data_IF_129240276660
#
_entry.id   IF_129240276660
#
_cell.length_a   1.000
_cell.length_b   1.000
_cell.length_c   1.000
_cell.angle_alpha   90.00
_cell.angle_beta   90.00
_cell.angle_gamma   90.00
#
_symmetry.space_group_name_H-M   'P 1'
#
loop_
_entity.id
_entity.type
_entity.pdbx_description
1 polymer ?
#
# COMPACT_ATOMS: atom_id res chain seq x y z
N UNK A 1 -19.13 -56.13 -30.80
CA UNK A 1 -18.87 -56.35 -29.59
C UNK A 1 -18.18 -55.20 -28.99
N UNK A 2 -16.79 -54.66 -29.84
CA UNK A 2 -15.85 -53.47 -28.99
C UNK A 2 -16.62 -51.83 -29.62
N UNK A 3 -17.96 -51.82 -29.72
CA UNK A 3 -18.34 -50.12 -30.02
C UNK A 3 -18.65 -49.68 -29.00
N UNK A 4 -17.94 -47.95 -29.74
CA UNK A 4 -17.56 -47.16 -28.10
C UNK A 4 -16.24 -47.41 -27.57
N UNK A 5 -15.53 -48.55 -27.82
CA UNK A 5 -14.25 -48.80 -27.20
C UNK A 5 -12.88 -47.69 -27.67
N UNK A 6 -12.57 -47.55 -26.65
CA UNK A 6 -11.16 -46.11 -26.84
C UNK A 6 -10.02 -47.18 -26.75
N UNK A 7 -9.03 -46.77 -27.61
CA UNK A 7 -7.75 -47.42 -27.51
C UNK A 7 -7.47 -47.76 -26.08
N UNK A 8 -7.93 -46.67 -24.73
CA UNK A 8 -7.06 -47.09 -23.78
C UNK A 8 -8.53 -48.77 -22.92
N UNK A 9 -9.64 -48.16 -23.30
CA UNK A 9 -10.50 -49.39 -22.99
C UNK A 9 -9.89 -50.51 -23.08
N UNK A 10 -9.52 -50.90 -24.62
CA UNK A 10 -9.19 -52.21 -25.59
C UNK A 10 -7.67 -52.85 -24.49
N UNK A 11 -6.91 -51.47 -24.07
CA UNK A 11 -5.69 -52.18 -23.45
C UNK A 11 -5.90 -52.26 -22.14
N UNK A 12 -6.86 -52.00 -21.44
CA UNK A 12 -7.20 -52.36 -19.78
C UNK A 12 -7.57 -53.91 -20.14
N UNK A 13 -8.44 -54.04 -20.88
CA UNK A 13 -9.51 -55.26 -21.02
C UNK A 13 -8.38 -56.38 -21.90
N UNK A 14 -7.30 -56.32 -22.19
CA UNK A 14 -6.41 -57.02 -22.98
C UNK A 14 -5.19 -57.07 -21.57
N UNK A 15 -5.16 -56.50 -20.93
CA UNK A 15 -4.23 -56.77 -19.43
C UNK A 15 -4.95 -57.66 -18.74
N UNK A 16 -6.00 -57.30 -18.56
CA UNK A 16 -7.22 -57.78 -17.12
C UNK A 16 -7.41 -59.28 -17.97
N UNK A 17 -7.72 -59.54 -19.14
CA UNK A 17 -7.26 -60.49 -19.64
C UNK A 17 -6.31 -61.80 -19.65
N UNK A 18 -5.19 -61.21 -19.12
CA UNK A 18 -3.68 -61.68 -18.56
C UNK A 18 -2.64 -61.33 -20.15
N UNK A 19 -3.33 -60.47 -20.88
CA UNK A 19 -2.16 -60.62 -22.14
C UNK A 19 -1.34 -59.37 -21.85
N UNK A 20 -0.16 -59.69 -22.56
CA UNK A 20 1.08 -58.13 -22.20
C UNK A 20 0.94 -57.81 -23.53
N UNK A 21 0.53 -56.54 -23.07
CA UNK A 21 0.22 -55.09 -24.45
C UNK A 21 1.36 -54.46 -24.47
N UNK A 22 2.17 -54.28 -25.64
CA UNK A 22 3.14 -53.38 -25.98
C UNK A 22 2.72 -52.04 -25.94
N UNK A 23 3.76 -51.03 -25.49
CA UNK A 23 3.19 -49.64 -25.44
C UNK A 23 2.93 -49.02 -26.84
N UNK A 24 3.10 -49.29 -28.01
CA UNK A 24 2.47 -48.69 -28.94
C UNK A 24 1.78 -50.06 -30.23
N UNK A 25 1.06 -50.02 -29.56
CA UNK A 25 -0.19 -51.04 -30.17
C UNK A 25 -1.09 -50.45 -30.83
N UNK A 26 -1.82 -51.01 -31.93
CA UNK A 26 -2.81 -49.99 -32.64
C UNK A 26 -4.36 -51.04 -31.99
N UNK A 27 -5.04 -50.03 -32.58
CA UNK A 27 -6.85 -50.31 -31.60
C UNK A 27 -7.26 -52.19 -32.66
N UNK A 28 -6.80 -52.36 -33.84
CA UNK A 28 -6.63 -53.34 -34.22
C UNK A 28 -6.38 -55.12 -33.80
N UNK A 29 -4.78 -54.56 -33.86
CA UNK A 29 -3.86 -55.34 -32.50
C UNK A 29 -4.45 -55.77 -31.29
N UNK A 30 -4.64 -55.18 -30.54
CA UNK A 30 -5.63 -54.97 -29.49
C UNK A 30 -6.75 -55.94 -29.74
N UNK A 31 -7.51 -55.44 -30.42
CA UNK A 31 -8.97 -55.85 -31.05
C UNK A 31 -8.60 -57.79 -31.27
N UNK A 32 -7.67 -57.87 -32.09
CA UNK A 32 -7.15 -59.20 -32.27
C UNK A 32 -6.73 -59.93 -30.88
N UNK A 33 -5.43 -59.32 -30.26
CA UNK A 33 -5.61 -59.86 -29.19
C UNK A 33 -6.37 -60.47 -28.16
N UNK A 34 -7.36 -59.51 -28.09
CA UNK A 34 -8.64 -60.10 -27.12
C UNK A 34 -8.94 -60.85 -28.00
N UNK A 35 -9.70 -60.85 -28.92
CA UNK A 35 -9.82 -62.43 -30.00
C UNK A 35 -9.35 -63.32 -29.55
N UNK A 36 -7.88 -63.46 -29.64
CA UNK A 36 -7.50 -64.33 -29.95
C UNK A 36 -7.20 -65.23 -28.11
N UNK A 37 -7.73 -64.50 -27.61
CA UNK A 37 -8.03 -64.98 -26.03
C UNK A 37 -8.42 -66.17 -25.95
N UNK A 38 -8.40 -67.19 -24.78
CA UNK A 38 -8.71 -68.30 -24.55
C UNK A 38 -10.30 -68.47 -24.00
N UNK A 39 -10.34 -67.17 -22.88
CA UNK A 39 -11.59 -66.56 -22.50
C UNK A 39 -12.29 -65.55 -23.36
N UNK A 40 -12.01 -65.37 -24.65
CA UNK A 40 -13.18 -64.66 -25.53
C UNK A 40 -13.13 -65.84 -26.51
N UNK A 41 -12.78 -67.08 -26.50
CA UNK A 41 -13.07 -68.67 -27.31
C UNK A 41 -14.20 -69.39 -26.39
N UNK A 42 -14.03 -69.22 -25.34
CA UNK A 42 -14.62 -69.93 -24.50
C UNK A 42 -16.06 -69.17 -23.84
N UNK A 43 -15.48 -67.79 -23.45
CA UNK A 43 -16.94 -67.57 -22.68
C UNK A 43 -16.92 -66.28 -23.34
N UNK A 44 -17.55 -65.83 -24.58
CA UNK A 44 -17.68 -64.38 -25.35
C UNK A 44 -18.39 -63.30 -24.36
N UNK A 45 -19.64 -64.14 -23.74
CA UNK A 45 -20.62 -63.09 -22.47
C UNK A 45 -19.53 -62.40 -21.58
N UNK A 46 -18.68 -63.50 -20.64
CA UNK A 46 -17.27 -62.30 -19.64
C UNK A 46 -16.91 -61.35 -20.36
N UNK A 47 -16.29 -61.74 -21.58
CA UNK A 47 -15.43 -60.51 -22.27
C UNK A 47 -16.49 -59.37 -22.60
N UNK A 48 -17.33 -59.65 -23.05
CA UNK A 48 -18.35 -58.25 -23.43
C UNK A 48 -18.78 -57.63 -21.51
N UNK A 49 -19.25 -58.33 -20.53
CA UNK A 49 -19.50 -57.84 -19.70
C UNK A 49 -18.06 -56.90 -19.03
N UNK A 50 -16.77 -57.35 -19.28
CA UNK A 50 -15.63 -56.87 -18.86
C UNK A 50 -15.62 -55.48 -19.99
N UNK A 51 -15.92 -55.25 -20.87
CA UNK A 51 -15.81 -54.32 -21.68
C UNK A 51 -16.77 -53.24 -21.51
N UNK A 52 -17.98 -53.92 -21.37
CA UNK A 52 -18.76 -52.43 -20.87
C UNK A 52 -18.72 -52.33 -19.58
N UNK A 53 -18.02 -53.20 -18.26
CA UNK A 53 -17.02 -52.70 -17.02
C UNK A 53 -16.26 -51.49 -17.36
N UNK A 54 -15.07 -51.48 -17.87
CA UNK A 54 -14.02 -50.60 -18.52
C UNK A 54 -14.75 -49.58 -18.82
N UNK A 55 -15.78 -49.76 -19.75
CA UNK A 55 -16.23 -48.28 -20.21
C UNK A 55 -17.31 -47.57 -19.50
N UNK A 56 -17.98 -48.14 -18.70
CA UNK A 56 -18.55 -47.64 -17.59
C UNK A 56 -17.99 -46.73 -16.73
N UNK A 57 -16.68 -47.71 -16.09
CA UNK A 57 -15.80 -46.96 -15.30
C UNK A 57 -15.22 -46.03 -15.38
N UNK A 58 -14.70 -46.18 -16.65
CA UNK A 58 -13.84 -44.48 -17.32
C UNK A 58 -15.28 -43.46 -17.51
N UNK A 59 -16.27 -44.03 -17.97
CA UNK A 59 -17.12 -42.76 -17.90
C UNK A 59 -17.84 -41.92 -16.57
N UNK A 60 -17.58 -43.17 -15.63
CA UNK A 60 -18.23 -42.67 -14.50
C UNK A 60 -16.57 -41.64 -13.48
N UNK A 61 -15.51 -41.81 -13.96
CA UNK A 61 -14.13 -41.44 -13.59
C UNK A 61 -14.22 -39.88 -14.59
N UNK A 62 -14.82 -39.63 -15.71
CA UNK A 62 -14.85 -38.74 -16.22
C UNK A 62 -15.69 -37.66 -16.03
N UNK A 63 -16.86 -38.31 -15.50
CA UNK A 63 -18.08 -37.57 -14.65
C UNK A 63 -17.06 -36.76 -13.87
N UNK A 64 -16.80 -37.51 -12.96
CA UNK A 64 -16.23 -37.37 -11.27
C UNK A 64 -15.29 -36.15 -11.62
N UNK A 65 -14.41 -35.95 -12.42
CA UNK A 65 -13.55 -35.88 -12.79
C UNK A 65 -14.12 -34.30 -12.93
N UNK A 66 -14.85 -34.01 -14.22
CA UNK A 66 -15.90 -32.76 -14.43
C UNK A 66 -16.31 -31.95 -13.18
N UNK A 67 -16.77 -33.21 -12.30
CA UNK A 67 -17.55 -32.63 -11.06
C UNK A 67 -16.57 -31.78 -10.48
N UNK A 68 -15.42 -32.17 -10.48
CA UNK A 68 -14.59 -31.77 -9.27
C UNK A 68 -13.62 -30.61 -9.87
N UNK A 69 -14.03 -30.54 -11.01
CA UNK A 69 -13.41 -28.89 -11.92
C UNK A 69 -14.68 -28.06 -11.97
N UNK A 70 -15.68 -28.09 -11.44
CA UNK A 70 -16.51 -27.45 -11.79
C UNK A 70 -16.66 -26.89 -9.84
N UNK A 71 -16.75 -27.68 -8.83
CA UNK A 71 -16.59 -27.74 -7.75
C UNK A 71 -15.44 -26.48 -7.59
N UNK A 72 -13.87 -26.76 -8.20
CA UNK A 72 -12.90 -25.68 -7.77
C UNK A 72 -13.02 -24.37 -8.47
N UNK A 73 -13.94 -24.34 -9.60
CA UNK A 73 -14.29 -23.05 -10.29
C UNK A 73 -15.43 -22.40 -9.39
N UNK A 74 -16.16 -22.85 -8.40
CA UNK A 74 -17.15 -22.56 -7.94
C UNK A 74 -16.41 -21.93 -6.78
N UNK A 75 -15.55 -22.53 -5.89
CA UNK A 75 -14.80 -22.44 -4.08
C UNK A 75 -13.98 -20.86 -5.45
N UNK A 76 -13.25 -21.02 -6.19
CA UNK A 76 -12.52 -19.99 -6.42
C UNK A 76 -12.96 -18.55 -6.49
N UNK A 77 -14.64 -18.71 -7.79
CA UNK A 77 -15.33 -17.39 -8.27
C UNK A 77 -15.65 -17.12 -6.50
N UNK A 78 -16.13 -17.59 -5.33
CA UNK A 78 -16.45 -17.41 -4.38
C UNK A 78 -15.63 -16.82 -3.46
N UNK A 79 -14.15 -17.30 -3.24
CA UNK A 79 -13.29 -16.68 -2.43
C UNK A 79 -13.13 -15.05 -3.00
N UNK A 80 -12.80 -15.06 -4.31
CA UNK A 80 -13.13 -14.11 -4.75
C UNK A 80 -14.14 -13.25 -4.81
N UNK A 81 -15.01 -13.30 -4.78
CA UNK A 81 -16.63 -12.21 -4.47
C UNK A 81 -16.04 -12.26 -2.99
N UNK A 82 -15.89 -12.92 -1.32
CA UNK A 82 -15.37 -13.09 -0.32
C UNK A 82 -14.38 -11.82 -0.42
N UNK A 83 -13.21 -11.70 -0.86
CA UNK A 83 -11.90 -10.73 -1.33
C UNK A 83 -12.82 -9.20 -1.25
N UNK A 84 -13.37 -9.39 -2.75
CA UNK A 84 -14.06 -8.37 -3.15
C UNK A 84 -15.29 -7.49 -2.12
N UNK A 85 -15.77 -8.35 -1.56
CA UNK A 85 -17.25 -7.58 -0.52
C UNK A 85 -16.50 -7.41 0.41
N UNK A 86 -15.14 -7.78 0.72
CA UNK A 86 -14.18 -7.47 2.26
C UNK A 86 -13.50 -6.04 1.78
N UNK A 87 -13.51 -5.98 1.03
CA UNK A 87 -12.26 -5.40 0.63
C UNK A 87 -13.53 -3.69 0.34
N UNK A 88 -14.63 -3.63 -0.28
CA UNK A 88 -15.50 -2.63 -0.05
C UNK A 88 -16.05 -2.78 0.95
N UNK A 89 -16.07 -3.60 2.15
CA UNK A 89 -16.59 -3.00 3.39
C UNK A 89 -15.25 -2.46 4.18
N UNK A 90 -13.88 -2.90 3.85
CA UNK A 90 -13.11 -1.75 4.29
C UNK A 90 -12.44 -0.21 3.83
N UNK A 91 -13.24 -0.41 2.43
CA UNK A 91 -13.63 1.14 1.94
C UNK A 91 -14.36 1.75 2.41
N UNK A 92 -15.63 1.27 2.89
CA UNK A 92 -16.57 2.06 2.98
C UNK A 92 -16.05 2.19 5.11
N UNK A 93 -15.47 1.20 5.99
CA UNK A 93 -14.52 1.74 6.83
C UNK A 93 -13.58 2.85 7.09
N UNK A 94 -13.32 3.18 5.90
CA UNK A 94 -11.90 3.83 5.78
C UNK A 94 -12.44 4.96 5.71
N UNK A 95 -14.01 5.21 4.47
CA UNK A 95 -14.72 6.54 4.04
C UNK A 95 -15.00 7.18 5.20
N UNK A 96 -16.15 6.26 6.02
CA UNK A 96 -16.64 6.83 7.47
C UNK A 96 -16.04 6.76 8.47
N UNK A 97 -14.39 6.57 8.52
CA UNK A 97 -13.24 6.61 9.61
C UNK A 97 -13.05 8.63 9.30
N UNK A 98 -13.02 8.55 8.15
CA UNK A 98 -12.16 10.07 7.09
C UNK A 98 -12.88 10.81 7.50
N UNK A 99 -14.36 10.72 7.50
CA UNK A 99 -15.19 11.22 7.46
C UNK A 99 -15.40 11.74 9.14
N UNK A 100 -14.42 11.17 10.53
CA UNK A 100 -14.46 11.02 11.61
C UNK A 100 -13.28 11.99 11.45
N UNK A 101 -11.75 11.75 10.75
CA UNK A 101 -11.34 12.85 10.95
C UNK A 101 -10.95 14.01 10.25
N UNK A 102 -11.99 14.87 11.15
CA UNK A 102 -11.71 16.57 10.57
C UNK A 102 -10.75 17.24 11.79
N UNK A 103 -9.51 17.13 10.97
CA UNK A 103 -8.48 18.39 11.52
C UNK A 103 -7.78 18.76 10.31
N UNK A 104 -7.40 19.61 10.51
CA UNK A 104 -6.23 20.77 10.28
C UNK A 104 -5.11 20.07 10.68
N UNK A 105 -4.74 19.03 8.90
CA UNK A 105 -3.05 18.71 9.02
C UNK A 105 -2.08 18.49 10.16
N UNK A 106 -2.10 17.26 10.75
CA UNK A 106 -0.88 16.78 11.51
C UNK A 106 -1.01 15.25 10.48
N UNK A 107 0.14 15.41 9.78
CA UNK A 107 0.90 14.52 9.00
C UNK A 107 0.89 13.16 9.56
N UNK A 108 1.61 13.00 10.60
CA UNK A 108 2.13 12.39 11.86
C UNK A 108 1.08 11.63 11.75
N UNK A 109 -0.25 12.13 12.08
CA UNK A 109 -1.67 11.56 12.89
C UNK A 109 -2.05 11.12 11.46
N UNK A 110 -2.12 11.01 10.52
CA UNK A 110 -2.09 10.12 9.15
C UNK A 110 -1.33 8.92 8.90
N UNK A 111 0.14 9.52 9.00
CA UNK A 111 1.05 7.99 8.82
C UNK A 111 0.97 7.24 9.69
N UNK A 112 0.79 7.57 10.84
CA UNK A 112 0.59 6.50 12.27
C UNK A 112 -1.02 5.66 11.97
N UNK A 113 -2.09 6.46 11.34
CA UNK A 113 -3.21 5.49 10.71
C UNK A 113 -3.51 4.93 9.86
N UNK A 114 -1.92 4.96 9.06
CA UNK A 114 -1.88 4.36 7.93
C UNK A 114 -1.56 3.45 8.22
N UNK A 115 -0.19 3.07 8.88
CA UNK A 115 0.56 2.25 9.42
C UNK A 115 -0.36 1.19 10.47
N UNK A 116 -1.11 1.44 11.14
CA UNK A 116 -1.70 0.78 12.33
C UNK A 116 -2.84 0.30 11.63
N UNK A 117 -3.72 0.85 10.53
CA UNK A 117 -4.35 -0.29 9.56
C UNK A 117 -4.28 -1.17 8.62
N UNK A 118 -2.75 -0.84 8.15
CA UNK A 118 -2.34 -1.75 6.90
C UNK A 118 -2.83 -1.17 6.08
N UNK A 119 -3.51 0.29 5.68
CA UNK A 119 -3.95 0.84 4.31
C UNK A 119 -2.93 0.68 3.18
N UNK A 120 -3.26 -0.16 1.77
CA UNK A 120 -2.96 -0.10 0.96
C UNK A 120 -2.22 0.61 0.35
N UNK A 121 -1.29 0.66 -0.77
CA UNK A 121 -0.29 2.31 -0.37
C UNK A 121 -1.16 3.05 -2.49
N UNK A 122 -2.22 2.08 -2.70
CA UNK A 122 -3.06 2.38 -4.25
C UNK A 122 -4.45 3.28 -3.65
N UNK A 123 -4.57 3.06 -2.37
CA UNK A 123 -5.58 4.35 -1.58
C UNK A 123 -5.04 5.38 -0.71
N UNK A 124 -3.60 5.43 -0.54
CA UNK A 124 -3.57 6.31 0.69
C UNK A 124 -3.38 8.12 0.09
N UNK A 125 -2.89 7.75 -1.21
CA UNK A 125 -3.38 9.55 -2.58
C UNK A 125 -4.40 9.99 -2.56
N UNK A 126 -5.93 8.61 -2.77
CA UNK A 126 -7.17 9.30 -2.53
C UNK A 126 -7.63 9.44 -1.20
N UNK A 127 -6.91 9.22 -0.30
CA UNK A 127 -7.36 9.36 1.23
C UNK A 127 -6.84 10.72 1.40
N UNK A 128 -5.76 11.39 0.92
CA UNK A 128 -4.97 12.33 1.19
C UNK A 128 -5.75 13.36 0.69
N UNK A 129 -6.06 13.14 -0.87
CA UNK A 129 -6.76 14.45 -1.66
C UNK A 129 -8.12 14.74 -0.69
N UNK A 130 -8.96 13.87 -0.49
CA UNK A 130 -10.12 13.72 0.12
C UNK A 130 -10.03 14.73 1.92
N UNK A 131 -8.85 14.10 2.39
CA UNK A 131 -8.30 14.69 3.79
C UNK A 131 -8.43 16.68 3.32
N UNK A 132 -7.51 16.85 2.34
CA UNK A 132 -6.98 18.08 2.06
C UNK A 132 -8.57 18.83 1.62
N UNK A 133 -9.87 18.55 1.40
CA UNK A 133 -11.04 19.00 1.32
C UNK A 133 -10.99 19.87 -0.30
N UNK A 134 -10.98 21.62 0.07
CA UNK A 134 -11.12 22.07 -1.08
C UNK A 134 -9.94 22.73 -1.19
N UNK A 135 -8.68 22.34 -0.66
CA UNK A 135 -7.20 22.77 -0.95
C UNK A 135 -6.90 21.19 -1.60
N UNK A 136 -7.71 20.56 -2.16
CA UNK A 136 -6.72 19.56 -2.80
C UNK A 136 -6.75 19.96 -4.31
N UNK A 137 -7.45 21.42 -4.40
CA UNK A 137 -8.21 21.58 -6.16
C UNK A 137 -6.57 22.10 -6.52
N UNK A 138 -6.31 22.78 -5.64
CA UNK A 138 -4.61 23.49 -5.62
C UNK A 138 -3.23 22.64 -5.78
N UNK A 139 -3.79 21.26 -5.06
CA UNK A 139 -2.53 20.15 -5.12
C UNK A 139 -2.33 20.19 -6.77
N UNK A 140 -3.83 19.71 -7.41
CA UNK A 140 -3.90 18.86 -8.49
C UNK A 140 -3.51 19.92 -9.36
N UNK A 141 -3.83 21.24 -9.15
CA UNK A 141 -2.89 21.63 -10.42
C UNK A 141 -1.52 21.62 -10.79
N UNK A 142 -0.77 21.30 -9.76
CA UNK A 142 0.70 20.66 -9.99
C UNK A 142 1.26 19.85 -9.91
N UNK A 143 -0.33 18.54 -10.21
CA UNK A 143 0.15 16.96 -10.40
C UNK A 143 -0.64 16.10 -11.32
N UNK A 144 0.23 15.75 -12.19
CA UNK A 144 -0.42 15.39 -13.72
C UNK A 144 -1.15 13.57 -13.16
N UNK A 145 -2.24 13.44 -13.60
CA UNK A 145 -2.93 12.11 -13.66
C UNK A 145 -2.17 11.01 -13.37
N UNK A 146 -0.90 10.60 -14.10
CA UNK A 146 0.06 9.39 -13.24
C UNK A 146 0.42 9.69 -12.24
N UNK A 147 1.19 10.96 -11.78
CA UNK A 147 1.35 11.03 -10.69
C UNK A 147 0.64 11.03 -9.33
N UNK A 148 -0.75 10.87 -9.74
CA UNK A 148 -1.29 11.03 -8.68
C UNK A 148 -2.23 9.39 -7.65
N UNK A 149 -1.44 8.70 -8.29
CA UNK A 149 -1.41 7.68 -7.44
C UNK A 149 0.02 7.34 -7.59
N UNK A 150 1.00 7.90 -6.96
CA UNK A 150 2.28 7.92 -6.16
C UNK A 150 1.35 8.95 -4.91
N UNK A 151 1.72 8.36 -3.57
CA UNK A 151 1.43 8.91 -2.18
C UNK A 151 2.64 9.56 -2.01
N UNK A 152 3.86 9.47 -1.98
CA UNK A 152 5.13 10.39 -1.95
C UNK A 152 5.45 11.23 -2.56
N UNK A 153 4.78 11.69 -3.93
CA UNK A 153 5.06 12.62 -4.50
C UNK A 153 4.14 13.66 -4.17
N UNK A 154 3.18 13.03 -3.90
CA UNK A 154 1.72 13.87 -4.05
C UNK A 154 1.86 14.24 -1.98
N UNK A 155 2.39 13.52 -1.17
CA UNK A 155 2.85 14.15 -0.04
C UNK A 155 3.89 15.52 -0.27
N UNK A 156 4.64 15.14 -0.91
CA UNK A 156 6.01 15.94 -1.24
C UNK A 156 5.36 17.34 -1.30
N UNK A 157 4.45 17.22 -2.47
CA UNK A 157 3.75 18.62 -3.06
C UNK A 157 2.86 18.96 -1.97
N UNK A 158 2.14 18.75 -1.43
CA UNK A 158 1.19 18.91 -0.36
C UNK A 158 2.57 19.97 1.20
N UNK A 159 3.29 18.95 1.12
CA UNK A 159 4.48 19.52 2.45
C UNK A 159 4.76 20.83 2.08
N UNK A 160 4.98 20.92 0.84
CA UNK A 160 6.36 22.24 0.05
C UNK A 160 5.23 23.56 0.13
N UNK A 161 3.61 23.22 -0.35
CA UNK A 161 2.84 24.23 -0.58
C UNK A 161 2.22 24.92 1.20
N UNK A 162 1.91 23.68 2.20
CA UNK A 162 1.08 23.93 3.13
C UNK A 162 1.82 23.27 5.03
N UNK A 163 2.81 23.19 4.42
CA UNK A 163 4.04 22.76 5.76
C UNK A 163 4.49 23.94 6.04
N UNK A 164 3.84 24.63 8.00
CA UNK A 164 3.91 25.48 8.57
C UNK A 164 5.55 25.54 8.56
N UNK A 165 5.92 26.94 8.45
CA UNK A 165 7.31 27.07 8.49
C UNK A 165 8.17 27.12 10.05
N UNK A 166 9.05 26.50 10.68
CA UNK A 166 9.41 26.48 11.78
C UNK A 166 9.46 28.19 12.17
N UNK A 167 9.72 28.91 11.57
CA UNK A 167 9.20 30.61 12.02
C UNK A 167 7.97 30.81 12.57
N UNK A 168 6.75 30.24 12.19
CA UNK A 168 5.55 30.28 11.83
C UNK A 168 5.19 29.11 13.07
N UNK A 169 5.80 28.47 13.55
CA UNK A 169 5.33 27.54 14.99
C UNK A 169 6.02 28.34 15.97
N UNK A 170 7.33 28.87 15.89
CA UNK A 170 7.77 29.96 17.05
C UNK A 170 7.21 31.41 17.17
N UNK A 171 6.81 31.37 16.33
CA UNK A 171 5.77 33.17 16.48
C UNK A 171 4.56 32.50 16.94
N UNK A 172 3.83 31.45 16.70
CA UNK A 172 2.50 31.24 17.04
C UNK A 172 2.84 30.59 18.76
N UNK A 173 4.32 29.64 19.31
CA UNK A 173 4.63 30.03 20.63
C UNK A 173 4.28 30.92 21.45
N UNK A 174 5.08 31.77 20.83
CA UNK A 174 5.94 32.83 21.78
C UNK A 174 4.11 33.82 22.02
N UNK A 175 3.34 33.96 20.84
CA UNK A 175 2.28 34.38 20.33
C UNK A 175 0.98 34.19 21.13
N UNK A 176 1.33 32.67 21.49
CA UNK A 176 -0.13 31.89 22.17
C UNK A 176 -0.62 32.54 23.34
N UNK A 177 -1.83 32.75 23.74
CA UNK A 177 -2.71 32.71 25.16
C UNK A 177 -3.76 32.07 25.11
N UNK A 178 -3.88 31.72 26.48
CA UNK A 178 -4.96 30.36 26.53
C UNK A 178 -6.06 31.04 26.40
N UNK A 179 -7.02 29.95 25.45
CA UNK A 179 -8.37 30.41 25.05
C UNK A 179 -9.08 30.08 26.15
N UNK A 180 -10.51 31.63 25.60
CA UNK A 180 -11.64 31.28 26.68
C UNK A 180 -12.28 29.85 27.89
N UNK A 181 -11.99 29.28 26.42
CA UNK A 181 -12.66 27.27 26.67
C UNK A 181 -11.43 26.37 27.06
N UNK A 182 -10.20 26.37 26.96
CA UNK A 182 -9.33 25.71 26.87
C UNK A 182 -8.77 25.67 28.44
N UNK A 183 -8.64 24.74 28.89
CA UNK A 183 -7.98 24.16 30.04
C UNK A 183 -6.38 24.41 30.39
N UNK A 184 -5.91 24.62 31.31
CA UNK A 184 -4.73 24.83 31.21
C UNK A 184 -3.45 23.91 30.98
N UNK A 185 -4.44 22.53 30.62
CA UNK A 185 -3.67 21.53 30.50
C UNK A 185 -3.95 21.40 28.93
N UNK A 186 -4.95 21.67 28.48
CA UNK A 186 -4.65 21.70 26.88
C UNK A 186 -3.80 22.73 26.45
N UNK A 187 -3.99 24.20 26.63
CA UNK A 187 -2.85 25.10 26.93
C UNK A 187 -1.81 25.05 26.73
N UNK A 188 -1.11 23.72 27.81
CA UNK A 188 -0.06 23.66 28.17
C UNK A 188 0.70 22.41 26.83
N UNK A 189 -0.58 21.53 26.54
CA UNK A 189 0.06 20.45 25.42
C UNK A 189 -0.29 21.81 24.01
N UNK A 190 -0.90 22.37 23.76
CA UNK A 190 -0.52 23.42 22.56
C UNK A 190 0.84 24.35 22.67
N UNK A 191 1.31 24.57 23.74
CA UNK A 191 2.80 25.39 23.95
C UNK A 191 3.68 24.19 23.57
N UNK A 192 4.01 23.08 24.04
CA UNK A 192 4.62 21.51 23.71
C UNK A 192 4.28 21.55 22.97
N UNK A 193 3.63 21.25 21.99
CA UNK A 193 3.39 20.68 20.65
C UNK A 193 4.07 22.07 19.43
N UNK A 194 3.52 23.33 19.84
CA UNK A 194 4.51 24.00 18.53
C UNK A 194 5.75 24.53 19.19
N UNK A 195 6.21 24.18 20.28
CA UNK A 195 7.92 23.84 20.56
C UNK A 195 8.40 23.08 19.73
N UNK A 196 7.87 21.63 19.70
CA UNK A 196 8.81 20.32 19.44
C UNK A 196 8.57 20.95 18.02
N UNK A 197 7.42 21.04 17.09
CA UNK A 197 7.74 21.33 16.16
C UNK A 197 8.32 21.94 15.46
N UNK A 198 8.56 23.10 16.04
CA UNK A 198 9.79 24.55 15.88
C UNK A 198 10.93 23.52 15.94
N UNK A 199 11.23 22.78 17.32
CA UNK A 199 12.46 22.34 17.32
C UNK A 199 12.81 20.76 16.21
N UNK A 200 12.03 20.19 15.43
CA UNK A 200 11.65 18.86 14.98
C UNK A 200 12.58 19.85 13.12
N UNK A 201 11.84 20.98 12.84
CA UNK A 201 12.01 21.71 11.80
C UNK A 201 13.13 22.76 11.69
N UNK A 202 13.86 22.41 13.12
CA UNK A 202 15.00 23.47 12.85
C UNK A 202 15.99 21.75 13.12
N UNK A 203 15.72 20.87 13.31
CA UNK A 203 16.57 19.60 13.45
C UNK A 203 17.37 19.70 14.81
N UNK A 204 16.78 20.28 15.59
CA UNK A 204 17.30 20.19 16.99
C UNK A 204 16.97 19.01 18.03
N UNK A 205 18.80 18.36 18.08
CA UNK A 205 18.08 16.71 19.34
C UNK A 205 19.19 16.37 20.25
N UNK A 206 19.75 17.88 20.61
CA UNK A 206 20.18 17.92 22.19
C UNK A 206 20.92 18.88 22.61
N UNK A 207 20.96 19.36 23.68
CA UNK A 207 21.12 20.40 24.64
C UNK A 207 21.73 21.34 24.09
N UNK A 208 23.28 21.43 23.47
CA UNK A 208 23.73 22.40 23.29
C UNK A 208 23.52 22.87 21.85
N UNK A 209 22.65 21.98 20.73
CA UNK A 209 22.05 22.68 20.29
C UNK A 209 20.62 23.90 19.79
N UNK A 210 20.07 23.26 21.82
CA UNK A 210 19.11 23.47 21.49
C UNK A 210 19.40 24.91 22.64
N UNK A 211 20.57 25.10 22.97
CA UNK A 211 21.31 26.43 23.74
C UNK A 211 21.63 27.79 22.54
N UNK A 212 22.09 26.80 21.44
CA UNK A 212 22.82 27.92 20.21
C UNK A 212 21.48 28.27 19.76
N UNK A 213 20.18 27.56 19.29
CA UNK A 213 19.24 27.98 18.95
C UNK A 213 18.62 29.39 19.47
N UNK A 214 18.36 29.11 21.36
CA UNK A 214 17.44 29.86 21.77
C UNK A 214 18.65 31.25 21.59
N UNK A 215 20.10 31.01 21.93
CA UNK A 215 20.53 32.14 21.59
C UNK A 215 20.64 32.82 20.28
N UNK A 216 20.54 32.17 19.31
CA UNK A 216 20.50 32.62 17.92
C UNK A 216 18.95 33.49 17.49
N UNK A 217 17.92 32.50 18.25
CA UNK A 217 16.74 33.74 18.15
C UNK A 217 16.66 34.71 19.01
N UNK A 218 17.33 34.72 20.23
CA UNK A 218 17.19 36.17 20.54
C UNK A 218 18.32 37.21 19.95
N UNK A 219 19.89 36.84 19.30
CA UNK A 219 20.22 37.99 18.20
C UNK A 219 18.94 38.04 17.52
N UNK A 220 18.83 37.12 16.89
CA UNK A 220 17.57 37.76 15.58
C UNK A 220 16.58 38.33 15.86
N UNK A 221 15.97 38.10 17.02
CA UNK A 221 14.93 39.01 17.20
C UNK A 221 14.89 40.67 17.58
N UNK A 222 16.33 40.71 18.32
CA UNK A 222 17.08 41.86 18.61
C UNK A 222 17.21 42.58 17.00
N UNK A 223 17.25 41.85 15.77
CA UNK A 223 17.69 42.70 14.38
C UNK A 223 16.34 43.35 14.30
N UNK A 224 17.11 45.07 13.25
CA UNK A 224 16.59 45.43 12.06
C UNK A 224 15.76 45.12 11.14
N UNK A 225 14.59 45.14 10.36
CA UNK A 225 14.28 44.89 9.82
C UNK A 225 15.02 44.43 8.33
N UNK A 226 15.40 45.13 7.80
CA UNK A 226 16.47 45.16 6.96
C UNK A 226 17.65 43.94 6.95
N UNK A 227 18.14 44.22 8.31
CA UNK A 227 19.50 43.25 8.83
C UNK A 227 18.61 41.65 8.59
N UNK A 228 17.20 41.51 8.95
CA UNK A 228 16.47 40.08 9.52
C UNK A 228 16.34 39.56 8.27
N UNK A 229 15.59 40.43 6.97
CA UNK A 229 15.32 40.45 6.07
C UNK A 229 16.97 39.27 5.35
N UNK A 230 17.53 40.31 5.47
CA UNK A 230 18.71 39.59 4.64
C UNK A 230 19.68 38.29 5.72
N UNK A 231 19.42 38.54 6.51
CA UNK A 231 19.90 36.74 7.27
C UNK A 231 18.77 35.82 6.57
N UNK A 232 17.87 35.65 6.39
CA UNK A 232 16.51 34.61 6.47
C UNK A 232 16.99 34.40 4.95
N UNK A 233 17.41 35.78 4.45
CA UNK A 233 17.61 34.76 2.62
C UNK A 233 18.97 33.81 2.66
N UNK A 234 19.50 34.36 3.26
CA UNK A 234 20.97 33.61 3.50
C UNK A 234 20.73 31.99 4.34
N UNK A 235 20.25 32.16 5.52
CA UNK A 235 19.89 30.73 5.62
C UNK A 235 18.90 30.18 5.82
N UNK A 236 18.35 30.80 4.59
CA UNK A 236 16.95 29.75 3.93
C UNK A 236 16.44 28.81 4.28
N UNK A 237 16.16 27.44 4.78
CA UNK A 237 14.96 26.77 5.21
C UNK A 237 16.27 26.48 6.71
N UNK A 238 17.46 26.71 6.57
CA UNK A 238 18.35 26.01 7.92
C UNK A 238 18.63 27.91 9.05
N UNK A 239 19.00 27.72 10.27
CA UNK A 239 19.35 28.88 11.01
C UNK A 239 21.33 28.52 11.15
N UNK A 240 21.44 29.94 11.84
CA UNK A 240 23.36 30.13 11.76
C UNK A 240 22.99 29.67 13.21
N UNK A 241 24.11 28.97 13.87
CA UNK A 241 24.44 29.23 15.21
C UNK A 241 25.26 30.12 15.64
N UNK A 242 25.40 30.87 16.85
CA UNK A 242 25.30 32.37 17.53
C UNK A 242 26.49 32.41 16.99
N UNK A 243 27.81 32.12 16.88
CA UNK A 243 28.89 32.99 16.39
C UNK A 243 28.93 32.99 14.67
N UNK A 244 28.62 32.32 14.38
CA UNK A 244 28.06 32.38 12.87
C UNK A 244 26.89 33.21 12.08
N UNK A 245 25.84 33.08 12.94
CA UNK A 245 25.09 34.30 12.99
C UNK A 245 25.80 35.52 13.06
N UNK A 246 26.17 36.11 14.19
CA UNK A 246 26.99 37.23 14.71
C UNK A 246 27.97 37.48 13.45
N UNK A 247 28.67 36.73 12.88
CA UNK A 247 29.86 36.90 11.38
C UNK A 247 28.99 37.69 10.25
N UNK A 248 27.73 36.45 10.41
CA UNK A 248 27.46 37.54 8.96
C UNK A 248 26.42 38.79 9.05
N UNK A 249 25.82 38.85 10.36
CA UNK A 249 25.79 40.47 10.60
C UNK A 249 26.43 41.39 10.62
N UNK A 250 27.91 40.89 11.17
CA UNK A 250 29.14 41.42 10.80
C UNK A 250 29.40 42.23 9.62
N UNK A 251 29.55 40.98 8.64
CA UNK A 251 29.41 40.99 7.79
C UNK A 251 28.47 42.21 6.45
N UNK A 252 27.04 41.83 6.81
CA UNK A 252 26.25 42.76 6.08
C UNK A 252 26.52 44.26 6.74
N UNK A 253 26.47 44.30 7.69
CA UNK A 253 27.36 45.92 8.18
C UNK A 253 27.94 46.77 7.88
N UNK A 254 29.15 45.84 7.65
CA UNK A 254 30.33 46.19 7.06
C UNK A 254 29.99 46.57 5.57
N UNK A 255 29.40 46.14 4.65
CA UNK A 255 29.11 46.10 3.53
C UNK A 255 28.35 47.54 3.27
N UNK A 256 27.36 47.67 3.97
CA UNK A 256 26.25 48.83 4.15
C UNK A 256 27.13 50.29 4.56
N UNK A 257 28.23 49.97 5.16
CA UNK A 257 28.80 51.25 5.79
C UNK A 257 28.54 51.80 6.86
N UNK A 258 27.57 51.03 7.85
CA UNK A 258 27.67 51.42 9.11
C UNK A 258 28.54 50.69 10.00
N UNK A 259 29.63 51.46 10.47
CA UNK A 259 30.70 51.44 11.70
C UNK A 259 29.55 51.83 12.65
N UNK A 260 29.98 50.39 13.33
CA UNK A 260 29.27 50.94 14.62
C UNK A 260 29.47 51.64 16.15
#
# INVERSE_FOLDING_TARGET
MFKNCRKEDLRIVALELGETVAEKVTIVELTEIIKENKYFKEDVEFVKELIQYTIEDRKKAEEDRKRAEEDRKRMQIEEDRKKETENRLREKELKLELARLNVNSDNERTERAFVSKNVPEKFKSEILLNLLGEKASNVLTYVKEDELNNYEQLKSVILREYEPSANQFLEQFKKATRHPNETFIQYTSRLITNWQYYLKLRKVSDFDNLNDLIVSDKIFSSLEKEVASHISVRAGNDWFRPLQLAKEIDLYNTLLGERA
#
